data_IF_063330910072
#
_entry.id   IF_063330910072
#
_cell.length_a   1.000
_cell.length_b   1.000
_cell.length_c   1.000
_cell.angle_alpha   90.00
_cell.angle_beta   90.00
_cell.angle_gamma   90.00
#
_symmetry.space_group_name_H-M   'P 1'
#
loop_
_entity.id
_entity.type
_entity.pdbx_description
1 polymer ?
#
# COMPACT_ATOMS: atom_id res chain seq x y z
N UNK A 1 -63.88 4.98 -13.11
CA UNK A 1 -64.69 3.91 -12.42
C UNK A 1 -64.00 2.96 -12.52
N UNK A 2 -63.63 2.02 -11.35
CA UNK A 2 -62.56 0.88 -10.83
C UNK A 2 -62.99 -0.13 -11.72
N UNK A 3 -61.82 -0.85 -11.62
CA UNK A 3 -62.16 -2.30 -11.40
C UNK A 3 -60.73 -3.28 -11.18
N UNK A 4 -60.14 -3.19 -10.47
CA UNK A 4 -59.42 -4.27 -9.78
C UNK A 4 -59.67 -5.84 -9.99
N UNK A 5 -59.22 -6.12 -10.64
CA UNK A 5 -59.43 -7.94 -10.29
C UNK A 5 -58.33 -8.70 -9.23
N UNK A 6 -58.40 -8.39 -7.98
CA UNK A 6 -58.00 -9.55 -7.63
C UNK A 6 -57.70 -11.07 -7.96
N UNK A 7 -56.51 -11.86 -7.87
CA UNK A 7 -56.94 -13.20 -7.78
C UNK A 7 -55.63 -13.64 -6.27
N UNK A 8 -55.96 -14.55 -5.34
CA UNK A 8 -55.07 -14.95 -4.34
C UNK A 8 -55.99 -15.93 -3.93
N UNK A 9 -55.20 -16.98 -4.05
CA UNK A 9 -55.68 -18.79 -3.41
C UNK A 9 -53.84 -18.85 -3.75
N UNK A 10 -53.68 -19.36 -2.31
CA UNK A 10 -52.91 -19.90 -1.40
C UNK A 10 -52.33 -20.96 -1.92
N UNK A 11 -51.27 -21.41 -1.12
CA UNK A 11 -50.68 -22.39 -0.16
C UNK A 11 -50.87 -23.96 -0.36
N UNK A 12 -49.96 -24.35 0.10
CA UNK A 12 -49.55 -26.13 0.13
C UNK A 12 -48.28 -26.73 -0.31
N UNK A 13 -46.97 -26.08 0.09
CA UNK A 13 -46.69 -27.54 0.80
C UNK A 13 -45.89 -28.55 0.42
N UNK A 14 -44.77 -28.74 0.27
CA UNK A 14 -43.58 -29.87 0.94
C UNK A 14 -41.99 -29.90 0.70
N UNK A 15 -41.51 -29.30 1.81
CA UNK A 15 -40.60 -30.09 1.73
C UNK A 15 -39.71 -30.56 0.95
N UNK A 16 -38.12 -29.72 0.86
CA UNK A 16 -36.63 -30.75 0.87
C UNK A 16 -35.92 -30.21 2.15
N UNK A 17 -35.77 -30.50 3.28
CA UNK A 17 -34.56 -30.51 3.26
C UNK A 17 -33.44 -31.52 3.67
N UNK A 18 -32.67 -30.72 2.67
CA UNK A 18 -31.59 -31.90 2.55
C UNK A 18 -30.76 -31.70 3.43
N UNK A 19 -30.88 -32.82 4.46
CA UNK A 19 -30.54 -33.55 5.93
C UNK A 19 -28.95 -34.10 5.31
N UNK A 20 -28.03 -33.60 5.18
CA UNK A 20 -26.43 -33.78 5.78
C UNK A 20 -26.69 -34.83 7.07
N UNK A 21 -26.13 -36.03 6.78
CA UNK A 21 -25.62 -36.80 7.77
C UNK A 21 -24.47 -36.30 8.42
N UNK A 22 -24.66 -36.11 10.16
CA UNK A 22 -23.52 -35.56 10.44
C UNK A 22 -23.23 -36.79 11.35
N UNK A 23 -22.38 -37.09 10.93
CA UNK A 23 -21.24 -38.56 11.47
C UNK A 23 -20.57 -37.91 13.06
N UNK A 24 -21.92 -38.66 13.65
CA UNK A 24 -21.89 -38.54 15.62
C UNK A 24 -20.76 -39.90 15.97
N UNK A 25 -19.35 -39.56 15.89
CA UNK A 25 -18.40 -40.34 16.39
C UNK A 25 -18.01 -39.40 17.61
N UNK A 26 -18.45 -40.43 18.68
CA UNK A 26 -18.00 -40.43 20.07
C UNK A 26 -17.57 -39.25 21.02
N UNK A 27 -18.15 -38.47 21.57
CA UNK A 27 -17.67 -38.02 23.05
C UNK A 27 -16.72 -38.32 23.59
N UNK A 28 -15.48 -36.98 23.72
CA UNK A 28 -14.67 -37.18 24.62
C UNK A 28 -14.21 -35.33 25.30
N UNK A 29 -14.78 -35.41 26.38
CA UNK A 29 -15.18 -34.13 26.85
C UNK A 29 -14.09 -33.02 26.14
N UNK A 30 -14.04 -32.30 25.53
CA UNK A 30 -13.11 -30.98 25.30
C UNK A 30 -14.60 -29.61 25.57
N UNK A 31 -14.42 -28.85 26.71
CA UNK A 31 -14.70 -27.61 26.70
C UNK A 31 -14.89 -26.88 25.51
N UNK A 32 -16.15 -26.21 24.84
CA UNK A 32 -15.51 -24.81 23.86
C UNK A 32 -14.98 -24.23 24.41
N UNK A 33 -13.40 -24.21 23.84
CA UNK A 33 -12.49 -23.10 23.93
C UNK A 33 -13.01 -21.99 23.05
N UNK A 34 -13.43 -20.87 23.69
CA UNK A 34 -13.41 -19.61 22.94
C UNK A 34 -11.86 -18.88 22.77
N UNK A 35 -11.59 -18.53 21.81
CA UNK A 35 -10.64 -18.17 21.06
C UNK A 35 -10.06 -19.13 19.93
N UNK A 36 -10.27 -18.58 18.66
CA UNK A 36 -9.52 -19.43 17.66
C UNK A 36 -8.12 -18.61 17.54
N UNK A 37 -6.97 -19.34 18.53
CA UNK A 37 -5.88 -18.23 17.83
C UNK A 37 -5.34 -19.24 16.52
N UNK A 38 -5.45 -18.13 15.71
CA UNK A 38 -4.88 -18.45 14.28
C UNK A 38 -3.25 -18.91 15.05
N UNK A 39 -3.05 -19.85 14.44
CA UNK A 39 -1.73 -20.56 15.12
C UNK A 39 -0.85 -19.63 13.63
N UNK A 40 -0.06 -18.83 14.02
CA UNK A 40 0.55 -18.16 13.25
C UNK A 40 1.72 -19.06 12.59
N UNK A 41 1.84 -19.07 10.97
CA UNK A 41 2.63 -20.13 10.11
C UNK A 41 3.69 -19.66 9.77
N UNK A 42 4.89 -20.27 10.35
CA UNK A 42 6.32 -19.98 9.91
C UNK A 42 6.74 -19.08 8.83
N UNK A 43 6.39 -20.04 7.70
CA UNK A 43 6.38 -19.37 6.53
C UNK A 43 5.89 -18.29 6.21
N UNK A 44 5.11 -17.59 6.95
CA UNK A 44 4.96 -15.98 6.68
C UNK A 44 5.13 -15.14 7.32
N UNK A 45 6.51 -15.80 8.08
CA UNK A 45 7.42 -14.52 8.98
C UNK A 45 8.46 -14.49 7.44
N UNK A 46 8.61 -13.01 7.63
CA UNK A 46 9.81 -12.46 6.93
C UNK A 46 11.29 -12.12 7.36
N UNK A 47 12.46 -12.39 7.36
CA UNK A 47 13.22 -12.93 7.90
C UNK A 47 14.49 -11.72 7.93
N UNK A 48 14.41 -11.19 8.12
CA UNK A 48 15.99 -10.21 7.68
C UNK A 48 16.60 -9.38 9.23
N UNK A 49 17.90 -8.94 9.26
CA UNK A 49 18.77 -7.91 10.05
C UNK A 49 18.51 -9.05 11.48
N UNK A 50 18.23 -10.26 11.60
CA UNK A 50 17.97 -10.62 12.90
C UNK A 50 16.98 -10.73 13.42
N UNK A 51 16.14 -10.30 12.89
CA UNK A 51 14.55 -9.64 13.04
C UNK A 51 13.43 -10.55 11.98
N UNK A 52 12.64 -11.55 12.76
CA UNK A 52 11.25 -12.19 12.23
C UNK A 52 9.78 -11.03 11.99
N UNK A 53 9.43 -10.91 10.84
CA UNK A 53 7.83 -10.23 10.77
C UNK A 53 7.19 -10.79 10.54
N UNK A 54 6.08 -10.90 10.65
CA UNK A 54 5.02 -11.40 10.30
C UNK A 54 4.44 -10.72 8.69
N UNK A 55 4.23 -11.27 8.08
CA UNK A 55 3.79 -10.64 6.80
C UNK A 55 2.19 -10.47 6.71
N UNK A 56 1.37 -10.17 7.90
CA UNK A 56 -0.15 -9.99 7.77
C UNK A 56 -0.37 -9.26 9.28
N UNK A 57 -1.03 -8.14 9.23
CA UNK A 57 -1.47 -8.05 10.81
C UNK A 57 -2.86 -7.81 10.90
N UNK A 58 -2.78 -8.61 11.91
CA UNK A 58 -3.86 -9.14 12.52
C UNK A 58 -5.08 -8.14 13.21
N UNK A 59 -6.64 -7.85 12.43
CA UNK A 59 -7.69 -7.33 12.45
C UNK A 59 -7.35 -5.79 12.23
N UNK A 60 -6.50 -5.52 11.06
CA UNK A 60 -6.29 -4.28 10.58
C UNK A 60 -7.13 -4.01 9.47
N UNK A 61 -8.06 -4.17 8.91
CA UNK A 61 -8.69 -4.12 7.78
C UNK A 61 -9.42 -2.86 7.40
N UNK A 62 -9.66 -2.01 8.60
CA UNK A 62 -10.18 -1.16 9.11
C UNK A 62 -9.02 0.14 8.96
N UNK A 63 -7.98 -0.15 9.11
CA UNK A 63 -6.91 0.87 9.60
C UNK A 63 -6.03 1.05 8.38
N UNK A 64 -5.87 2.32 7.86
CA UNK A 64 -4.99 3.07 7.27
C UNK A 64 -3.45 2.68 7.01
N UNK A 65 -2.88 2.04 6.22
CA UNK A 65 -1.58 1.98 6.13
C UNK A 65 -0.81 3.26 6.15
N UNK A 66 -1.06 4.10 5.96
CA UNK A 66 -0.70 5.57 5.75
C UNK A 66 -0.17 5.86 6.81
N UNK A 67 -1.66 5.59 8.01
CA UNK A 67 -1.38 6.21 9.59
C UNK A 67 -0.07 5.62 10.51
N UNK A 68 0.05 3.93 9.71
CA UNK A 68 0.94 2.93 10.67
C UNK A 68 2.30 3.18 9.58
N UNK A 69 2.31 3.60 8.59
CA UNK A 69 3.82 4.19 8.38
C UNK A 69 4.20 5.16 9.07
N UNK A 70 3.14 6.12 9.26
CA UNK A 70 3.69 7.51 9.49
C UNK A 70 3.91 7.34 11.30
N UNK A 71 3.65 6.10 11.67
CA UNK A 71 3.89 5.84 13.33
C UNK A 71 5.42 5.38 13.40
N UNK A 72 5.82 4.17 12.47
CA UNK A 72 6.72 3.62 12.33
C UNK A 72 7.86 4.83 11.56
N UNK A 73 7.92 5.73 11.11
CA UNK A 73 8.33 6.97 10.50
C UNK A 73 8.86 7.80 11.69
N UNK A 74 8.00 8.20 12.64
CA UNK A 74 8.45 8.63 13.94
C UNK A 74 8.53 8.39 15.08
N UNK A 75 8.87 7.02 14.75
CA UNK A 75 9.39 6.23 16.09
C UNK A 75 10.64 6.88 16.48
N UNK A 76 10.84 6.77 17.31
CA UNK A 76 12.63 7.68 17.97
C UNK A 76 13.50 6.72 18.41
N UNK A 77 13.14 5.46 18.64
CA UNK A 77 14.01 4.68 18.96
C UNK A 77 13.19 2.54 19.06
N UNK A 78 14.10 1.83 19.11
CA UNK A 78 13.43 0.38 18.46
C UNK A 78 12.35 -0.19 19.79
N UNK A 79 12.33 0.88 20.84
CA UNK A 79 10.88 0.47 21.90
C UNK A 79 9.84 0.95 21.42
N UNK A 80 10.09 1.96 20.70
CA UNK A 80 8.59 2.80 19.98
C UNK A 80 8.32 1.57 18.92
N UNK A 81 9.18 1.62 18.02
CA UNK A 81 9.01 0.50 16.92
C UNK A 81 8.16 -1.00 17.46
N UNK A 82 8.74 -1.64 18.73
CA UNK A 82 8.41 -2.63 19.61
C UNK A 82 6.25 -2.29 19.47
N UNK A 83 6.38 -1.17 20.35
CA UNK A 83 4.96 -1.03 20.65
C UNK A 83 4.05 -0.43 19.29
N UNK A 84 4.57 -0.08 18.21
CA UNK A 84 3.40 0.20 17.35
C UNK A 84 3.01 -1.29 16.77
N UNK A 85 4.61 -2.43 16.15
CA UNK A 85 4.12 -3.71 16.08
C UNK A 85 2.94 -4.40 16.94
N UNK A 86 3.35 -4.14 18.41
CA UNK A 86 2.12 -4.68 19.12
C UNK A 86 0.88 -4.33 19.21
N UNK A 87 0.73 -2.80 18.85
CA UNK A 87 -0.26 -1.93 19.17
C UNK A 87 -1.38 -1.99 17.81
N UNK A 88 -0.53 -2.53 16.75
CA UNK A 88 -1.45 -3.13 15.22
C UNK A 88 -1.09 -4.35 14.77
N UNK A 89 -1.25 -5.01 15.98
CA UNK A 89 -1.24 -6.51 15.77
C UNK A 89 -0.29 -6.96 14.48
N UNK A 90 0.89 -6.51 14.75
CA UNK A 90 1.85 -7.30 14.03
C UNK A 90 2.65 -7.89 14.44
N UNK A 91 2.49 -9.13 14.63
CA UNK A 91 3.57 -10.45 15.40
C UNK A 91 4.97 -9.76 14.62
N UNK A 92 5.87 -10.20 15.80
CA UNK A 92 7.12 -10.20 15.60
C UNK A 92 8.31 -10.67 16.48
N UNK A 93 9.23 -11.23 16.23
CA UNK A 93 10.63 -11.44 17.31
C UNK A 93 11.85 -11.33 17.10
N UNK A 94 12.49 -10.90 17.79
CA UNK A 94 13.68 -10.97 17.75
C UNK A 94 14.75 -12.24 17.90
N UNK A 95 15.69 -12.34 17.22
CA UNK A 95 16.40 -13.95 17.03
C UNK A 95 17.93 -13.85 17.76
N UNK A 96 18.22 -14.94 17.81
CA UNK A 96 19.64 -14.89 18.11
C UNK A 96 20.52 -14.61 17.09
N UNK A 97 20.32 -14.49 16.39
CA UNK A 97 21.11 -13.96 14.92
C UNK A 97 21.44 -12.16 14.92
N UNK A 98 20.93 -11.60 16.32
CA UNK A 98 21.16 -10.11 16.10
C UNK A 98 22.43 -10.20 16.39
N UNK A 99 23.70 -9.03 15.66
CA UNK A 99 24.23 -9.29 16.41
C UNK A 99 24.81 -8.04 18.08
N UNK A 100 25.92 -8.71 18.77
CA UNK A 100 26.19 -7.94 19.52
C UNK A 100 25.99 -6.34 19.29
N UNK A 101 25.30 -5.24 20.18
CA UNK A 101 25.39 -3.76 20.17
C UNK A 101 25.07 -3.07 18.78
N UNK A 102 24.06 -4.37 18.54
CA UNK A 102 23.20 -3.72 17.35
C UNK A 102 22.09 -2.82 17.78
N UNK A 103 21.78 -1.69 17.04
CA UNK A 103 20.79 -0.82 16.82
C UNK A 103 19.97 -1.15 15.77
N UNK A 104 18.80 -0.58 16.23
CA UNK A 104 17.85 -0.71 15.05
C UNK A 104 16.70 0.78 14.53
N UNK A 105 16.44 1.46 13.74
CA UNK A 105 16.00 2.54 13.46
C UNK A 105 14.86 2.27 12.10
N UNK A 106 13.41 2.70 12.15
CA UNK A 106 13.15 3.24 10.68
C UNK A 106 13.87 3.93 9.47
N UNK A 107 13.61 3.51 8.78
CA UNK A 107 14.45 3.95 7.57
C UNK A 107 13.51 4.89 6.96
N UNK A 108 13.94 6.54 6.28
CA UNK A 108 13.19 7.44 5.51
C UNK A 108 12.17 6.41 4.73
N UNK A 109 12.83 5.90 4.04
CA UNK A 109 11.91 5.02 2.74
C UNK A 109 11.09 4.23 3.30
N UNK A 110 10.23 4.06 4.38
CA UNK A 110 9.32 2.88 4.66
C UNK A 110 7.34 3.87 4.55
N UNK A 111 7.13 3.83 3.64
CA UNK A 111 5.80 3.99 3.21
C UNK A 111 5.21 3.28 2.86
N UNK A 112 3.76 3.46 2.59
CA UNK A 112 2.49 2.63 2.45
C UNK A 112 2.08 1.87 1.09
N UNK A 113 1.30 1.26 0.47
CA UNK A 113 0.82 1.06 -0.54
C UNK A 113 -1.22 0.73 -0.39
N UNK A 114 -1.45 1.60 0.08
CA UNK A 114 -3.04 1.60 0.43
C UNK A 114 -3.75 1.81 -0.62
N UNK A 115 -3.63 1.35 -2.18
CA UNK A 115 -4.19 0.19 -2.62
C UNK A 115 -3.89 -0.99 -2.87
N UNK A 116 -3.02 -1.50 -1.80
CA UNK A 116 -2.97 -3.11 -1.72
C UNK A 116 -3.17 -3.56 -0.14
N UNK A 117 -3.60 -2.40 0.78
CA UNK A 117 -3.20 -2.35 2.15
C UNK A 117 -2.23 -3.01 2.74
N UNK A 118 -0.99 -2.70 2.02
CA UNK A 118 0.65 -2.94 2.89
C UNK A 118 1.06 -2.18 2.92
N UNK A 119 2.30 -2.45 3.73
CA UNK A 119 3.62 -1.38 4.28
C UNK A 119 4.80 -1.97 3.66
N UNK A 120 5.82 -1.41 2.97
CA UNK A 120 7.24 -1.50 2.91
C UNK A 120 7.65 -0.71 3.95
N UNK A 121 7.96 -1.39 4.65
CA UNK A 121 8.94 -1.18 6.07
C UNK A 121 9.93 -1.33 6.07
N UNK A 122 11.05 -0.25 6.42
CA UNK A 122 12.38 -0.50 5.81
C UNK A 122 13.04 -0.20 6.90
N UNK A 123 13.58 -1.26 7.61
CA UNK A 123 14.61 -0.92 8.65
C UNK A 123 15.96 -1.28 8.75
N UNK A 124 17.02 -0.18 9.39
CA UNK A 124 17.99 -0.01 9.49
C UNK A 124 18.57 -1.31 10.83
N UNK A 125 19.55 -1.55 10.09
CA UNK A 125 20.29 -1.92 11.74
C UNK A 125 21.91 -1.28 11.19
N UNK A 126 22.05 -0.75 12.62
CA UNK A 126 23.59 -0.36 12.93
C UNK A 126 24.78 -1.47 13.78
N UNK A 127 25.63 -2.13 13.22
CA UNK A 127 26.83 -2.56 14.30
C UNK A 127 27.86 -1.99 14.29
N UNK A 128 28.30 -0.85 15.29
CA UNK A 128 29.77 -0.23 15.25
C UNK A 128 30.00 0.69 14.01
N UNK A 129 28.77 1.35 13.31
CA UNK A 129 28.80 2.15 12.09
C UNK A 129 28.57 1.70 10.44
N UNK A 130 28.54 0.17 11.13
CA UNK A 130 28.36 -0.36 9.58
C UNK A 130 26.66 -0.32 9.49
N UNK A 131 25.90 0.40 8.80
CA UNK A 131 24.24 -0.07 8.48
C UNK A 131 23.86 -0.54 7.16
N UNK A 132 23.17 -1.64 7.60
CA UNK A 132 22.47 -2.57 6.86
C UNK A 132 21.06 -1.97 6.67
N UNK A 133 20.38 -1.63 5.30
CA UNK A 133 19.00 -1.67 5.55
C UNK A 133 18.12 -3.25 4.97
N UNK A 134 17.05 -3.66 5.44
CA UNK A 134 15.84 -4.57 4.77
C UNK A 134 14.20 -3.90 5.09
N UNK A 135 14.22 -4.17 3.54
CA UNK A 135 13.01 -4.27 3.78
C UNK A 135 11.60 -5.42 4.23
N UNK A 136 10.55 -4.66 4.66
CA UNK A 136 9.76 -6.01 5.33
C UNK A 136 8.41 -5.85 4.37
N UNK A 137 7.45 -6.69 4.34
CA UNK A 137 6.25 -6.76 3.61
C UNK A 137 5.11 -6.69 4.87
N UNK A 138 4.31 -6.03 4.65
CA UNK A 138 3.32 -6.03 6.04
C UNK A 138 1.71 -5.60 5.46
N UNK A 139 0.99 -7.14 5.22
CA UNK A 139 -0.13 -6.95 4.68
C UNK A 139 -1.43 -6.48 5.48
N UNK A 140 -2.68 -6.75 5.39
CA UNK A 140 -3.87 -6.85 5.90
C UNK A 140 -4.23 -5.21 6.50
N UNK A 141 -3.90 -4.18 6.46
CA UNK A 141 -4.62 -2.91 6.49
C UNK A 141 -5.68 -2.83 5.85
N UNK A 142 -6.61 -2.04 6.05
CA UNK A 142 -7.39 -1.40 4.58
C UNK A 142 -6.73 -1.01 3.36
N UNK A 143 -7.84 -1.56 2.60
CA UNK A 143 -7.34 -1.08 0.86
C UNK A 143 -7.87 0.25 0.84
N UNK A 144 -7.23 1.14 -0.10
CA UNK A 144 -8.04 2.01 -0.61
C UNK A 144 -7.84 2.24 -2.02
N UNK A 145 -9.10 2.43 -3.18
CA UNK A 145 -9.33 2.55 -4.09
C UNK A 145 -7.87 3.27 -4.72
N UNK A 146 -7.43 2.94 -6.15
CA UNK A 146 -6.77 4.18 -6.56
C UNK A 146 -7.75 5.08 -7.35
N UNK A 147 -7.92 5.96 -7.07
CA UNK A 147 -8.44 7.48 -7.91
C UNK A 147 -8.42 7.46 -9.18
N UNK A 148 -9.26 7.74 -10.00
CA UNK A 148 -8.88 7.94 -11.40
C UNK A 148 -8.46 8.94 -11.92
N UNK A 149 -7.92 9.95 -11.31
CA UNK A 149 -7.17 11.04 -11.27
C UNK A 149 -6.64 11.94 -10.05
N UNK A 150 -5.46 12.24 -10.20
CA UNK A 150 -4.55 13.29 -8.76
C UNK A 150 -4.54 14.40 -9.72
N UNK A 151 -4.27 15.57 -8.38
CA UNK A 151 -4.40 16.76 -8.56
C UNK A 151 -2.89 17.21 -7.80
N UNK A 152 -2.28 17.71 -9.13
CA UNK A 152 -0.32 18.26 -8.24
C UNK A 152 -0.51 19.66 -8.75
N UNK A 153 -0.99 20.72 -7.68
CA UNK A 153 -1.39 22.04 -7.93
C UNK A 153 -2.24 22.32 -8.86
N UNK A 154 -1.67 22.79 -10.14
CA UNK A 154 -2.44 23.18 -11.47
C UNK A 154 -2.53 22.17 -12.46
N UNK A 155 -2.34 21.11 -12.42
CA UNK A 155 -2.10 19.59 -13.19
C UNK A 155 -2.91 18.56 -12.85
N UNK A 156 -4.33 17.88 -13.48
CA UNK A 156 -4.56 16.63 -13.13
C UNK A 156 -4.33 16.25 -13.97
N UNK A 157 -4.14 14.97 -13.55
CA UNK A 157 -3.15 13.15 -13.80
C UNK A 157 -4.43 12.07 -13.91
N UNK A 158 -4.64 11.96 -14.66
CA UNK A 158 -5.18 10.32 -14.62
C UNK A 158 -4.49 9.20 -14.08
N UNK A 159 -4.87 8.35 -13.82
CA UNK A 159 -3.73 7.37 -13.09
C UNK A 159 -4.25 6.11 -14.71
N UNK A 160 -4.94 5.66 -15.51
CA UNK A 160 -5.41 4.94 -16.42
C UNK A 160 -3.97 4.64 -17.58
N UNK A 161 -3.37 3.76 -17.36
CA UNK A 161 -2.55 4.16 -18.48
C UNK A 161 -3.34 4.02 -20.10
N UNK A 162 -3.06 4.60 -21.07
CA UNK A 162 -3.29 5.01 -22.30
C UNK A 162 -3.20 3.05 -23.25
N UNK A 163 -1.96 3.30 -22.76
CA UNK A 163 -0.90 2.18 -23.74
C UNK A 163 -0.57 1.14 -22.70
N UNK A 164 -0.84 -0.08 -23.50
CA UNK A 164 0.24 -1.01 -22.58
C UNK A 164 1.71 -1.24 -22.48
N UNK A 165 2.45 -0.72 -21.78
CA UNK A 165 4.00 -0.96 -21.72
C UNK A 165 4.53 -1.33 -20.87
N UNK A 166 5.86 -1.73 -21.17
CA UNK A 166 6.40 -2.58 -19.64
C UNK A 166 7.04 -1.19 -18.52
N UNK A 167 6.92 -1.62 -17.60
CA UNK A 167 7.04 -0.68 -16.12
C UNK A 167 8.18 0.05 -16.83
N UNK A 168 9.36 -0.67 -16.56
CA UNK A 168 11.00 0.16 -16.44
C UNK A 168 10.69 0.91 -17.45
N UNK A 169 10.18 0.54 -19.02
CA UNK A 169 10.28 1.33 -20.02
C UNK A 169 9.70 2.64 -19.38
N UNK A 170 8.45 3.02 -18.91
CA UNK A 170 7.16 4.39 -18.57
C UNK A 170 8.60 4.73 -17.60
N UNK A 171 8.52 4.17 -16.58
CA UNK A 171 9.69 4.73 -15.40
C UNK A 171 10.86 5.42 -16.20
N UNK A 172 11.79 4.83 -17.06
CA UNK A 172 12.72 5.41 -17.31
C UNK A 172 12.22 6.85 -18.40
N UNK A 173 11.46 6.81 -19.37
CA UNK A 173 10.86 7.74 -20.26
C UNK A 173 10.63 8.97 -19.18
N UNK A 174 9.88 9.03 -18.18
CA UNK A 174 8.99 9.73 -17.65
C UNK A 174 10.24 10.58 -17.08
N UNK A 175 11.02 9.41 -15.62
CA UNK A 175 12.52 10.44 -15.29
C UNK A 175 13.68 10.80 -16.24
N UNK A 176 13.74 10.41 -17.39
CA UNK A 176 14.71 10.96 -17.82
C UNK A 176 14.20 12.05 -18.63
N UNK A 177 12.68 12.03 -19.21
CA UNK A 177 11.90 13.72 -19.35
C UNK A 177 12.40 14.68 -18.33
N UNK A 178 12.14 14.41 -16.87
CA UNK A 178 11.96 15.33 -15.89
C UNK A 178 13.50 15.99 -15.66
N UNK A 179 14.42 15.29 -15.63
CA UNK A 179 15.71 15.95 -15.86
C UNK A 179 15.88 17.02 -17.30
N UNK A 180 15.53 16.80 -18.03
CA UNK A 180 15.67 17.74 -19.16
C UNK A 180 14.81 19.34 -18.73
N UNK A 181 13.48 19.22 -18.09
CA UNK A 181 12.34 20.35 -17.62
C UNK A 181 10.95 19.87 -17.61
N UNK A 182 10.34 20.56 -16.96
CA UNK A 182 8.55 20.20 -16.79
C UNK A 182 8.54 20.21 -17.77
N UNK A 183 8.32 21.04 -18.55
CA UNK A 183 7.69 20.70 -20.25
C UNK A 183 7.74 19.29 -21.09
N UNK A 184 9.17 19.00 -20.63
CA UNK A 184 9.96 17.54 -21.15
C UNK A 184 8.46 16.69 -20.35
N UNK A 185 8.85 16.81 -18.87
CA UNK A 185 7.92 15.58 -18.17
C UNK A 185 6.25 15.84 -18.49
N UNK A 186 5.82 16.73 -18.77
CA UNK A 186 4.26 16.73 -18.94
C UNK A 186 4.24 15.92 -20.85
N UNK A 187 5.38 16.49 -21.53
CA UNK A 187 4.85 15.49 -22.99
C UNK A 187 5.24 13.97 -22.64
N UNK A 188 6.12 13.64 -21.70
CA UNK A 188 6.28 12.11 -21.67
C UNK A 188 5.24 11.41 -20.60
N UNK A 189 4.77 12.36 -19.85
CA UNK A 189 3.55 11.67 -18.65
C UNK A 189 2.11 11.69 -20.04
N UNK A 190 2.14 12.66 -21.01
CA UNK A 190 0.52 12.71 -21.77
C UNK A 190 1.05 11.17 -23.02
N UNK A 191 2.10 10.75 -22.87
CA UNK A 191 2.26 9.61 -23.98
C UNK A 191 1.53 8.40 -23.23
N UNK A 192 1.47 8.17 -22.11
CA UNK A 192 1.09 7.39 -21.08
C UNK A 192 -0.30 7.75 -20.19
N UNK A 193 -0.45 8.87 -20.03
CA UNK A 193 -2.03 9.01 -18.75
C UNK A 193 -2.56 10.66 -19.76
N UNK A 194 -3.62 10.66 -19.29
CA UNK A 194 -4.76 12.02 -19.88
C UNK A 194 -3.82 12.99 -19.14
N UNK A 195 -3.48 14.15 -19.57
CA UNK A 195 -2.87 15.60 -18.56
C UNK A 195 -3.61 16.84 -18.85
N UNK A 196 -3.99 17.26 -17.61
CA UNK A 196 -5.62 18.13 -18.10
C UNK A 196 -4.77 19.31 -17.04
N UNK A 197 -3.83 20.64 -17.36
CA UNK A 197 -4.04 22.15 -17.06
C UNK A 197 -5.06 22.77 -16.75
N UNK A 198 -5.26 22.63 -15.27
CA UNK A 198 -6.62 22.91 -15.01
C UNK A 198 -6.58 24.75 -15.11
N UNK A 199 -5.98 25.28 -14.86
CA UNK A 199 -6.20 27.25 -15.32
C UNK A 199 -4.98 27.47 -16.45
N UNK A 200 -5.39 28.20 -17.58
CA UNK A 200 -4.46 28.05 -18.62
C UNK A 200 -3.41 29.33 -18.11
N UNK A 201 -4.30 30.45 -17.51
CA UNK A 201 -3.65 31.40 -16.53
C UNK A 201 -2.41 31.42 -15.98
N UNK A 202 -2.34 30.52 -15.46
CA UNK A 202 -1.05 29.78 -14.27
C UNK A 202 0.01 29.41 -14.93
N UNK A 203 1.51 30.13 -14.82
CA UNK A 203 2.44 29.65 -15.42
C UNK A 203 3.54 29.69 -14.88
N UNK A 204 3.35 29.06 -12.75
CA UNK A 204 4.08 29.11 -12.39
C UNK A 204 3.61 27.83 -11.53
N UNK A 205 2.48 26.70 -11.34
CA UNK A 205 2.63 25.64 -10.93
C UNK A 205 2.87 24.94 -11.56
N UNK A 206 4.28 24.21 -10.79
CA UNK A 206 4.83 22.77 -11.71
C UNK A 206 4.90 21.86 -10.61
N UNK A 207 4.94 20.61 -10.56
CA UNK A 207 5.53 19.35 -9.75
C UNK A 207 6.37 18.83 -10.43
N UNK A 208 6.97 17.86 -9.58
CA UNK A 208 8.43 16.99 -10.37
C UNK A 208 8.01 15.91 -8.87
N UNK A 209 8.35 14.27 -9.35
CA UNK A 209 8.37 12.96 -9.04
C UNK A 209 9.82 13.35 -7.81
N UNK A 210 10.11 12.59 -7.06
CA UNK A 210 10.81 12.14 -6.04
C UNK A 210 11.56 11.19 -6.94
N UNK A 211 13.08 11.21 -7.51
CA UNK A 211 13.32 10.06 -8.01
C UNK A 211 13.65 9.57 -7.47
N UNK A 212 14.20 9.04 -6.14
CA UNK A 212 14.24 8.07 -4.99
C UNK A 212 13.24 7.58 -4.71
N UNK A 213 12.10 7.68 -4.90
CA UNK A 213 10.58 7.33 -4.66
C UNK A 213 9.65 6.99 -5.61
N UNK A 214 10.48 5.85 -6.29
CA UNK A 214 9.32 5.66 -7.26
C UNK A 214 9.76 3.61 -7.40
N UNK A 215 8.39 3.33 -7.07
CA UNK A 215 8.51 1.97 -7.01
C UNK A 215 7.40 1.02 -8.41
N UNK A 216 8.04 0.24 -8.56
CA UNK A 216 7.44 -0.91 -9.72
C UNK A 216 6.92 -2.15 -8.85
N UNK A 217 5.48 -1.71 -8.94
CA UNK A 217 4.75 -2.85 -8.46
C UNK A 217 4.33 -3.84 -9.75
N UNK A 218 4.97 -5.13 -10.14
CA UNK A 218 5.03 -5.60 -11.52
C UNK A 218 3.88 -6.58 -11.37
N UNK A 219 3.61 -7.21 -10.18
CA UNK A 219 2.27 -7.78 -10.22
C UNK A 219 1.02 -7.71 -10.25
N UNK A 220 0.43 -6.24 -9.88
CA UNK A 220 -0.35 -5.64 -10.38
C UNK A 220 -0.29 -4.58 -12.01
N UNK A 221 1.01 -4.41 -12.18
CA UNK A 221 1.24 -3.64 -14.02
C UNK A 221 1.18 -2.07 -13.55
N UNK A 222 1.34 -1.75 -12.45
CA UNK A 222 1.28 -0.71 -11.83
C UNK A 222 2.92 0.03 -11.77
N UNK A 223 3.07 1.91 -11.63
CA UNK A 223 4.09 2.29 -11.78
C UNK A 223 3.71 3.30 -10.38
N UNK A 224 4.26 3.44 -9.31
CA UNK A 224 4.25 4.24 -8.60
C UNK A 224 5.23 5.22 -8.11
N UNK A 225 4.85 6.64 -8.01
CA UNK A 225 5.36 7.70 -8.04
C UNK A 225 5.29 8.19 -6.34
N UNK A 226 5.79 7.30 -5.31
CA UNK A 226 5.54 8.00 -3.79
C UNK A 226 5.71 9.45 -3.90
N UNK A 227 6.27 9.93 -3.78
CA UNK A 227 6.48 10.83 -3.56
C UNK A 227 7.03 12.26 -4.53
N UNK A 228 5.35 13.17 -4.44
CA UNK A 228 5.35 14.10 -5.61
C UNK A 228 5.34 15.52 -5.25
N UNK A 229 6.68 16.43 -5.71
CA UNK A 229 7.21 17.73 -4.65
C UNK A 229 6.19 19.01 -6.45
N UNK A 230 5.81 19.53 -5.38
CA UNK A 230 5.02 20.87 -5.95
C UNK A 230 5.71 22.24 -5.65
N UNK A 231 6.13 22.80 -6.61
CA UNK A 231 6.77 24.03 -6.50
C UNK A 231 6.76 25.13 -7.90
N UNK A 232 6.78 26.42 -7.75
CA UNK A 232 6.90 27.50 -8.45
C UNK A 232 7.83 27.75 -9.37
N UNK A 233 7.51 27.59 -11.03
CA UNK A 233 8.83 28.02 -11.94
C UNK A 233 9.73 28.74 -11.38
N UNK A 234 9.39 29.92 -11.26
CA UNK A 234 9.96 31.19 -10.22
C UNK A 234 11.07 30.49 -9.26
N UNK A 235 11.10 29.64 -8.43
CA UNK A 235 11.56 29.35 -7.17
C UNK A 235 11.91 27.85 -6.68
N UNK A 236 12.06 27.19 -7.92
CA UNK A 236 12.04 25.58 -8.31
C UNK A 236 12.85 24.48 -6.94
N UNK A 237 13.45 25.49 -6.03
CA UNK A 237 13.91 24.82 -4.83
C UNK A 237 13.43 24.72 -3.78
N UNK A 238 12.62 25.96 -3.77
CA UNK A 238 11.41 25.77 -2.88
C UNK A 238 9.86 24.52 -3.08
N UNK A 239 10.28 23.55 -2.18
CA UNK A 239 9.22 22.49 -2.63
C UNK A 239 8.02 22.01 -1.51
N UNK A 240 6.95 22.20 -1.85
CA UNK A 240 6.11 21.41 -0.92
C UNK A 240 5.53 19.81 -1.24
N UNK A 241 5.45 18.94 -0.61
CA UNK A 241 5.08 17.68 -0.74
C UNK A 241 3.76 17.30 -0.91
N UNK A 242 3.16 16.57 -1.96
CA UNK A 242 2.30 16.81 -1.85
C UNK A 242 1.26 15.72 -1.38
N UNK A 243 -0.08 15.76 -0.41
CA UNK A 243 -0.67 14.50 0.42
C UNK A 243 -1.10 13.21 -0.26
N UNK A 244 -1.06 13.41 -1.58
CA UNK A 244 -1.23 12.26 -2.46
C UNK A 244 -0.16 11.55 -2.97
N UNK A 245 0.92 10.72 -3.55
CA UNK A 245 0.96 10.00 -4.55
C UNK A 245 0.91 10.13 -5.96
N UNK A 246 1.49 9.37 -6.92
CA UNK A 246 1.06 9.22 -8.09
C UNK A 246 1.02 7.74 -8.73
N UNK A 247 -0.02 7.09 -9.29
CA UNK A 247 0.25 5.99 -9.84
C UNK A 247 -0.13 5.81 -10.87
N UNK A 248 0.15 5.23 -11.83
CA UNK A 248 -0.16 4.76 -13.43
C UNK A 248 -0.40 3.13 -13.18
N UNK A 249 -1.71 2.81 -13.66
CA UNK A 249 -2.14 1.95 -13.99
C UNK A 249 -2.50 1.33 -14.92
N UNK A 250 -2.15 -0.01 -15.18
CA UNK A 250 -2.99 -0.60 -16.76
C UNK A 250 -1.34 -0.73 -17.72
N UNK A 251 -0.32 -0.54 -16.77
CA UNK A 251 1.05 -1.51 -17.59
C UNK A 251 1.16 -2.66 -17.83
N UNK A 252 2.09 -3.09 -18.58
CA UNK A 252 2.64 -4.70 -18.28
C UNK A 252 2.97 -4.96 -17.15
N UNK A 253 2.74 -6.36 -17.19
CA UNK A 253 2.77 -6.73 -15.31
C UNK A 253 4.01 -7.72 -15.52
N UNK A 254 4.78 -7.84 -15.00
CA UNK A 254 6.43 -8.38 -14.68
C UNK A 254 6.76 -9.65 -13.66
#
# INVERSE_FOLDING_TARGET
>A
MKKITKLAISLGSLSSLFVLPIIAASCTDKKPGTGGSSQLVEEFFERALGIKIYKIAENQTETDAGEVSDAFKNAKDWNEVKAIFKKYGIPYAETDEIPDGAKFSVNKSTHPHEDEGLIHLDIDRDVKGEVKTSRFEIKGFKIEAIEDSYTFGNWKLETKSKVEAPIDQVKKTILDAQKQGFEQLIEALKMYVNVEKLDKNDQETQFKFDESDVEEVGDSGQLHFEKVLIYKKSSPENTTPSPTHFVITGLQKS
#
